data_IF_547507757485
#
_entry.id   IF_547507757485
#
_cell.length_a   1.000
_cell.length_b   1.000
_cell.length_c   1.000
_cell.angle_alpha   90.00
_cell.angle_beta   90.00
_cell.angle_gamma   90.00
#
_symmetry.space_group_name_H-M   'P 1'
#
loop_
_entity.id
_entity.type
_entity.pdbx_description
1 polymer ?
#
# COMPACT_ATOMS: atom_id res chain seq x y z
N UNK A 1 52.68 63.42 -28.19
CA UNK A 1 52.46 61.88 -27.46
C UNK A 1 50.81 61.56 -27.52
N UNK A 2 50.42 60.03 -28.43
CA UNK A 2 49.23 59.81 -28.67
C UNK A 2 49.30 58.05 -27.66
N UNK A 3 48.45 58.17 -26.67
CA UNK A 3 47.64 56.74 -26.19
C UNK A 3 46.82 56.18 -26.59
N UNK A 4 46.98 55.25 -26.37
CA UNK A 4 46.50 53.77 -27.96
C UNK A 4 45.55 53.33 -27.76
N UNK A 5 44.53 53.98 -27.17
CA UNK A 5 42.82 53.49 -27.39
C UNK A 5 42.15 54.37 -27.80
N UNK A 6 42.48 55.35 -28.54
CA UNK A 6 41.28 55.95 -29.67
C UNK A 6 41.25 56.12 -30.86
N UNK A 7 41.12 54.98 -31.66
CA UNK A 7 40.91 54.93 -32.91
C UNK A 7 39.52 54.37 -33.39
N UNK A 8 38.60 54.80 -33.74
CA UNK A 8 37.76 54.62 -34.25
C UNK A 8 37.58 53.11 -35.06
N UNK A 9 36.46 52.23 -35.12
CA UNK A 9 36.40 50.93 -35.59
C UNK A 9 36.54 49.55 -34.62
N UNK A 10 35.75 49.26 -33.82
CA UNK A 10 35.64 48.26 -33.32
C UNK A 10 33.98 48.20 -32.73
N UNK A 11 33.55 47.42 -33.67
CA UNK A 11 32.48 46.33 -33.64
C UNK A 11 32.68 45.64 -32.71
N UNK A 12 31.53 45.90 -31.60
CA UNK A 12 30.66 45.19 -30.24
C UNK A 12 30.23 44.46 -30.72
N UNK A 13 30.61 42.58 -30.67
CA UNK A 13 29.48 41.77 -30.98
C UNK A 13 28.77 41.77 -29.60
N UNK A 14 27.62 42.30 -30.05
CA UNK A 14 26.25 41.81 -28.91
C UNK A 14 26.49 40.40 -28.87
N UNK A 15 26.35 40.27 -27.59
CA UNK A 15 26.38 38.63 -26.82
C UNK A 15 24.69 38.69 -27.05
N UNK A 16 24.61 37.87 -28.51
CA UNK A 16 22.96 37.27 -28.40
C UNK A 16 22.70 36.32 -28.67
N UNK A 17 22.46 35.39 -27.10
CA UNK A 17 22.05 34.10 -27.22
C UNK A 17 21.58 34.19 -28.56
N UNK A 18 21.97 32.37 -28.96
CA UNK A 18 21.29 32.02 -30.08
C UNK A 18 20.06 31.71 -30.08
N UNK A 19 18.41 31.82 -30.28
CA UNK A 19 17.57 31.09 -30.22
C UNK A 19 17.89 29.92 -30.99
N UNK A 20 17.81 28.62 -30.04
CA UNK A 20 17.90 27.59 -30.41
C UNK A 20 16.65 27.20 -31.68
N UNK A 21 16.29 27.22 -32.70
CA UNK A 21 15.52 27.02 -33.68
C UNK A 21 15.30 25.70 -33.93
N UNK A 22 14.63 24.47 -33.10
CA UNK A 22 14.17 23.23 -33.40
C UNK A 22 13.87 23.10 -34.50
N UNK A 23 14.39 22.31 -35.65
CA UNK A 23 13.57 22.07 -36.66
C UNK A 23 13.24 20.92 -36.78
N UNK A 24 11.67 20.66 -36.80
CA UNK A 24 11.15 19.27 -36.77
C UNK A 24 11.57 18.46 -37.53
N UNK A 25 12.14 17.22 -37.22
CA UNK A 25 12.26 16.16 -38.12
C UNK A 25 10.80 15.19 -38.36
N UNK A 26 10.41 14.63 -39.12
CA UNK A 26 9.12 13.94 -39.13
C UNK A 26 8.97 12.21 -38.95
N UNK A 27 8.60 12.38 -37.14
CA UNK A 27 8.13 11.46 -36.79
C UNK A 27 7.07 10.27 -37.32
N UNK A 28 7.22 9.41 -37.64
CA UNK A 28 6.21 8.50 -38.78
C UNK A 28 4.75 8.16 -37.55
N UNK A 29 3.85 8.44 -38.14
CA UNK A 29 2.26 8.30 -37.58
C UNK A 29 2.40 6.51 -37.16
N UNK A 30 1.91 6.75 -35.50
CA UNK A 30 1.57 5.13 -35.27
C UNK A 30 0.34 5.76 -34.21
N UNK A 31 -0.89 5.33 -34.86
CA UNK A 31 -1.91 4.70 -34.65
C UNK A 31 -2.81 5.16 -32.95
N UNK A 32 -3.40 6.44 -33.13
CA UNK A 32 -4.39 6.65 -32.43
C UNK A 32 -4.89 5.37 -31.29
N UNK A 33 -4.30 5.48 -29.95
CA UNK A 33 -5.00 5.22 -28.75
C UNK A 33 -5.80 6.22 -28.13
N UNK A 34 -6.92 6.20 -27.50
CA UNK A 34 -7.42 7.00 -26.76
C UNK A 34 -7.20 7.13 -25.50
N UNK A 35 -6.51 8.33 -25.34
CA UNK A 35 -5.96 8.85 -23.81
C UNK A 35 -7.16 8.25 -22.81
N UNK A 36 -7.23 8.03 -22.06
CA UNK A 36 -8.12 7.38 -21.00
C UNK A 36 -7.41 8.52 -20.00
N UNK A 37 -7.98 9.85 -19.49
CA UNK A 37 -7.69 10.27 -18.26
C UNK A 37 -7.51 9.59 -17.61
N UNK A 38 -5.84 9.16 -16.72
CA UNK A 38 -5.43 8.09 -16.30
C UNK A 38 -5.84 8.71 -14.72
N UNK A 39 -6.82 8.76 -13.91
CA UNK A 39 -7.47 9.06 -13.17
C UNK A 39 -6.49 8.26 -11.81
N UNK A 40 -5.79 9.01 -11.23
CA UNK A 40 -5.26 8.26 -9.94
C UNK A 40 -5.82 7.07 -9.62
N UNK A 41 -4.94 5.58 -9.80
CA UNK A 41 -5.78 4.34 -8.99
C UNK A 41 -6.69 4.82 -7.57
N UNK A 42 -7.88 4.51 -7.27
CA UNK A 42 -8.42 4.56 -6.38
C UNK A 42 -7.46 3.84 -5.30
N UNK A 43 -8.02 4.33 -4.24
CA UNK A 43 -7.75 3.53 -3.02
C UNK A 43 -7.33 1.99 -3.04
N UNK A 44 -6.96 1.33 -2.14
CA UNK A 44 -7.41 -0.23 -1.90
C UNK A 44 -8.23 0.42 -1.08
N UNK A 45 -8.77 0.69 -0.56
CA UNK A 45 -9.79 0.83 0.84
C UNK A 45 -10.89 0.96 0.00
N UNK A 46 -10.47 2.05 -0.63
CA UNK A 46 -12.18 2.68 -1.75
C UNK A 46 -12.33 1.07 -2.66
N UNK A 47 -11.32 0.36 -3.19
CA UNK A 47 -11.48 -0.47 -3.84
C UNK A 47 -11.95 -1.77 -3.43
N UNK A 48 -11.94 -1.97 -1.99
CA UNK A 48 -11.90 -3.19 -0.89
C UNK A 48 -13.53 -2.97 -0.80
N UNK A 49 -13.92 -1.42 -0.28
CA UNK A 49 -15.17 -0.94 0.37
C UNK A 49 -16.65 -1.50 -0.94
N UNK A 50 -15.98 -0.56 -2.60
CA UNK A 50 -16.53 -0.59 -4.00
C UNK A 50 -16.80 -2.75 -4.15
N UNK A 51 -15.69 -3.52 -3.87
CA UNK A 51 -15.82 -5.35 -3.93
C UNK A 51 -17.37 -5.61 -3.15
N UNK A 52 -16.89 -4.97 -1.63
CA UNK A 52 -17.81 -5.68 -0.97
C UNK A 52 -19.28 -5.20 -1.21
N UNK A 53 -19.44 -3.74 -1.54
CA UNK A 53 -20.39 -3.43 -1.76
C UNK A 53 -21.53 -4.37 -3.21
N UNK A 54 -20.57 -4.52 -4.31
CA UNK A 54 -20.88 -5.31 -5.48
C UNK A 54 -21.00 -6.89 -5.21
N UNK A 55 -20.37 -7.06 -4.21
CA UNK A 55 -20.27 -8.66 -3.79
C UNK A 55 -21.82 -8.57 -2.74
N UNK A 56 -22.64 -8.12 -2.33
CA UNK A 56 -23.42 -7.77 -1.26
C UNK A 56 -24.90 -7.78 -2.44
N UNK A 57 -24.94 -7.08 -3.22
CA UNK A 57 -25.51 -6.43 -4.92
C UNK A 57 -26.05 -7.92 -5.52
N UNK A 58 -24.71 -8.54 -6.04
CA UNK A 58 -24.77 -9.22 -6.91
C UNK A 58 -24.92 -10.64 -5.93
N UNK A 59 -25.09 -11.12 -5.12
CA UNK A 59 -24.98 -12.20 -3.74
C UNK A 59 -26.54 -12.36 -3.46
N UNK A 60 -27.30 -13.36 -3.71
CA UNK A 60 -28.58 -13.73 -2.63
C UNK A 60 -28.51 -14.32 -1.09
N UNK A 61 -27.30 -14.21 -0.91
CA UNK A 61 -26.67 -13.94 0.82
C UNK A 61 -26.83 -15.82 0.93
N UNK A 62 -27.17 -17.01 0.36
CA UNK A 62 -27.48 -18.06 0.56
C UNK A 62 -26.33 -19.06 0.03
N UNK A 63 -25.68 -18.33 -0.92
CA UNK A 63 -24.19 -18.78 -1.50
C UNK A 63 -23.73 -19.47 -0.35
N UNK A 64 -22.54 -20.65 -0.44
CA UNK A 64 -21.59 -20.97 0.18
C UNK A 64 -20.16 -20.38 -0.32
N UNK A 65 -19.68 -19.97 0.65
CA UNK A 65 -18.23 -19.99 0.43
C UNK A 65 -17.20 -20.60 -0.19
N UNK A 66 -17.34 -20.36 -1.45
CA UNK A 66 -16.05 -21.44 -2.11
C UNK A 66 -15.13 -22.07 -1.70
N UNK A 67 -14.32 -21.24 -0.66
CA UNK A 67 -13.47 -21.23 0.12
C UNK A 67 -13.55 -22.34 1.48
N UNK A 68 -14.66 -22.33 1.64
CA UNK A 68 -15.61 -22.85 2.75
C UNK A 68 -15.14 -22.01 3.85
N UNK A 69 -16.00 -21.79 4.78
CA UNK A 69 -16.29 -20.94 5.76
C UNK A 69 -15.31 -21.16 7.08
N UNK A 70 -15.12 -20.36 7.57
CA UNK A 70 -13.88 -20.78 8.96
C UNK A 70 -14.77 -20.81 9.82
N UNK A 71 -14.33 -22.18 10.80
CA UNK A 71 -15.35 -21.99 12.46
C UNK A 71 -14.23 -21.99 13.31
N UNK A 72 -13.30 -21.11 13.40
CA UNK A 72 -11.98 -20.74 14.54
C UNK A 72 -11.72 -21.79 15.31
N UNK A 73 -12.19 -22.78 15.80
CA UNK A 73 -11.71 -23.89 16.80
C UNK A 73 -10.96 -23.57 17.61
N UNK A 74 -10.58 -22.34 18.52
CA UNK A 74 -10.16 -21.83 19.58
C UNK A 74 -9.03 -20.86 19.01
N UNK A 75 -9.04 -21.00 17.49
CA UNK A 75 -7.88 -19.72 17.11
C UNK A 75 -8.83 -18.51 16.93
N UNK A 76 -7.78 -17.25 16.99
CA UNK A 76 -7.73 -15.87 17.22
C UNK A 76 -8.15 -15.12 16.04
N UNK A 77 -9.09 -14.81 15.38
CA UNK A 77 -9.65 -14.04 13.97
C UNK A 77 -10.04 -12.84 14.55
N UNK A 78 -9.93 -11.84 14.26
CA UNK A 78 -10.93 -10.62 14.48
C UNK A 78 -11.99 -10.52 13.72
N UNK A 79 -13.04 -10.43 14.89
CA UNK A 79 -14.91 -10.38 14.65
C UNK A 79 -15.05 -9.46 13.25
N UNK A 80 -16.13 -10.15 12.69
CA UNK A 80 -16.75 -9.50 11.23
C UNK A 80 -16.92 -8.25 12.15
N UNK A 81 -16.31 -7.06 11.11
CA UNK A 81 -17.06 -6.03 11.22
C UNK A 81 -19.05 -5.74 11.01
N UNK A 82 -19.13 -6.12 10.30
CA UNK A 82 -20.77 -6.17 9.88
C UNK A 82 -21.41 -7.45 9.54
N UNK A 83 -20.54 -8.11 10.40
CA UNK A 83 -22.14 -9.77 10.62
C UNK A 83 -20.75 -10.48 11.70
N UNK A 84 -20.98 -9.84 13.17
CA UNK A 84 -20.01 -10.75 14.44
C UNK A 84 -20.88 -11.88 14.84
N UNK A 85 -21.81 -12.06 14.59
CA UNK A 85 -22.67 -13.28 14.99
C UNK A 85 -23.81 -13.91 14.19
N UNK A 86 -23.98 -14.75 13.75
CA UNK A 86 -25.44 -15.62 13.11
C UNK A 86 -26.80 -15.67 13.79
N UNK A 87 -27.82 -14.54 13.69
CA UNK A 87 -29.00 -14.84 14.14
C UNK A 87 -29.49 -15.71 14.44
N UNK A 88 -29.31 -16.78 13.23
CA UNK A 88 -30.36 -18.40 13.01
C UNK A 88 -30.16 -19.07 14.21
N UNK A 89 -28.22 -19.24 14.05
CA UNK A 89 -27.70 -20.68 15.11
C UNK A 89 -26.73 -19.91 16.04
N UNK A 90 -26.67 -18.43 15.81
CA UNK A 90 -25.88 -17.87 17.19
C UNK A 90 -24.21 -18.31 17.19
N UNK A 91 -23.47 -18.54 15.73
CA UNK A 91 -22.00 -18.70 15.92
C UNK A 91 -21.72 -17.50 15.66
N UNK A 92 -20.55 -17.05 16.31
CA UNK A 92 -19.81 -15.96 15.89
C UNK A 92 -18.45 -16.09 14.97
N UNK A 93 -19.26 -15.18 14.46
CA UNK A 93 -18.02 -14.81 12.67
C UNK A 93 -16.97 -13.92 12.86
N UNK A 94 -16.21 -14.56 12.03
CA UNK A 94 -14.48 -13.60 11.84
C UNK A 94 -14.55 -12.52 10.50
N UNK A 95 -14.05 -11.91 10.53
CA UNK A 95 -13.35 -11.49 9.27
C UNK A 95 -13.28 -12.36 8.16
N UNK A 96 -13.01 -13.55 8.22
CA UNK A 96 -13.10 -14.70 7.22
C UNK A 96 -14.40 -14.57 6.28
N UNK A 97 -15.60 -14.84 7.54
CA UNK A 97 -16.68 -15.12 6.86
C UNK A 97 -17.35 -13.59 6.78
N UNK A 98 -17.46 -13.86 5.26
CA UNK A 98 -17.83 -12.53 4.35
C UNK A 98 -19.26 -12.39 4.34
N UNK A 99 -20.23 -11.65 4.67
CA UNK A 99 -21.32 -10.99 4.89
C UNK A 99 -22.31 -11.25 3.55
N UNK A 100 -21.69 -11.53 2.36
CA UNK A 100 -22.44 -12.40 1.06
C UNK A 100 -22.60 -13.57 0.87
N UNK A 101 -21.94 -14.41 2.02
CA UNK A 101 -22.25 -16.32 1.85
C UNK A 101 -23.15 -16.06 2.96
N UNK A 102 -23.55 -17.58 2.88
CA UNK A 102 -24.35 -18.24 4.18
C UNK A 102 -23.50 -18.31 4.95
N UNK A 103 -23.92 -18.60 6.29
CA UNK A 103 -23.51 -18.98 7.78
C UNK A 103 -23.15 -20.48 7.19
N UNK A 104 -21.47 -20.72 7.40
CA UNK A 104 -21.05 -21.96 7.57
C UNK A 104 -21.75 -22.79 8.46
N UNK A 105 -22.40 -22.66 9.90
CA UNK A 105 -23.03 -23.55 10.52
C UNK A 105 -24.42 -24.51 9.65
N UNK A 106 -25.50 -23.16 9.65
CA UNK A 106 -26.64 -23.51 9.42
C UNK A 106 -27.06 -23.35 7.77
N UNK A 107 -26.29 -22.72 7.03
CA UNK A 107 -26.96 -22.31 5.63
C UNK A 107 -27.49 -21.33 5.42
N UNK A 108 -27.85 -20.85 6.77
CA UNK A 108 -29.03 -19.57 6.21
C UNK A 108 -28.45 -18.25 6.24
N UNK A 109 -29.30 -17.00 5.62
CA UNK A 109 -28.77 -16.25 5.48
C UNK A 109 -28.02 -15.11 6.73
N UNK A 110 -26.92 -14.72 6.17
CA UNK A 110 -26.56 -13.59 7.90
C UNK A 110 -27.22 -12.23 7.62
N UNK A 111 -27.78 -11.81 6.51
CA UNK A 111 -28.21 -10.77 6.62
C UNK A 111 -29.32 -10.66 6.24
N UNK A 112 -30.73 -9.91 6.72
CA UNK A 112 -32.19 -10.15 6.13
C UNK A 112 -31.85 -9.15 5.43
N UNK A 113 -33.05 -9.07 4.18
CA UNK A 113 -32.97 -8.10 3.08
C UNK A 113 -33.09 -6.51 3.35
N UNK A 114 -33.37 -6.01 4.35
CA UNK A 114 -33.81 -4.56 5.14
C UNK A 114 -32.15 -4.28 5.97
N UNK A 115 -31.55 -5.36 6.25
CA UNK A 115 -30.34 -5.01 6.72
C UNK A 115 -29.33 -4.62 5.91
N UNK A 116 -29.32 -6.16 4.69
CA UNK A 116 -28.59 -5.96 3.94
C UNK A 116 -28.63 -4.76 2.87
N UNK A 117 -29.48 -4.13 2.48
CA UNK A 117 -29.64 -2.56 2.08
C UNK A 117 -29.19 -1.35 2.74
N UNK A 118 -29.35 -1.74 4.08
CA UNK A 118 -28.93 -0.49 5.13
C UNK A 118 -27.25 -0.45 4.63
N UNK A 119 -26.88 -1.85 5.20
CA UNK A 119 -25.15 -1.95 4.91
C UNK A 119 -24.78 -1.32 3.81
N UNK A 120 -25.75 -2.04 2.28
CA UNK A 120 -25.27 -1.29 1.02
C UNK A 120 -25.01 0.48 1.24
N UNK A 121 -26.25 0.78 1.98
CA UNK A 121 -26.38 2.38 1.62
C UNK A 121 -25.11 2.61 2.72
N UNK A 122 -24.72 2.28 3.93
CA UNK A 122 -23.39 2.46 4.64
C UNK A 122 -22.45 2.55 4.06
N UNK A 123 -21.96 1.64 3.13
CA UNK A 123 -21.02 1.49 2.55
C UNK A 123 -20.95 2.44 1.07
N UNK A 124 -21.89 2.64 0.33
CA UNK A 124 -22.27 3.82 -0.74
C UNK A 124 -21.15 5.32 0.68
N UNK A 125 -22.04 5.34 1.50
CA UNK A 125 -21.57 7.00 2.05
C UNK A 125 -20.24 6.75 2.54
N UNK A 126 -19.45 5.54 3.35
CA UNK A 126 -18.63 5.65 3.32
C UNK A 126 -17.39 5.91 2.05
N UNK A 127 -17.67 4.92 1.04
CA UNK A 127 -17.22 5.27 -0.05
C UNK A 127 -17.15 6.63 -0.71
N UNK A 128 -17.83 7.38 -0.86
CA UNK A 128 -18.18 8.85 -0.77
C UNK A 128 -17.28 9.79 0.37
N UNK A 129 -17.20 9.70 1.45
CA UNK A 129 -16.27 10.03 2.29
C UNK A 129 -14.89 10.01 1.97
N UNK A 130 -14.67 8.58 1.65
CA UNK A 130 -13.08 8.21 1.37
C UNK A 130 -12.72 8.91 0.78
N UNK A 131 -13.79 9.14 -0.96
CA UNK A 131 -12.99 9.57 -2.20
C UNK A 131 -13.24 11.32 -1.80
N UNK A 132 -14.17 11.66 -1.43
CA UNK A 132 -13.88 13.10 -0.57
C UNK A 132 -12.68 13.33 -0.07
N UNK A 133 -12.21 12.42 0.88
CA UNK A 133 -11.09 12.84 1.69
C UNK A 133 -9.91 12.72 0.81
N UNK A 134 -9.74 12.24 -0.45
CA UNK A 134 -8.29 11.40 -1.27
C UNK A 134 -8.73 12.94 -1.90
N UNK A 135 -9.89 13.06 -2.61
CA UNK A 135 -9.17 15.13 -3.49
C UNK A 135 -9.29 15.79 -2.50
N UNK A 136 -9.89 15.89 -1.38
CA UNK A 136 -8.96 16.98 -0.54
C UNK A 136 -7.35 16.80 -0.42
N UNK A 137 -7.16 15.87 0.35
CA UNK A 137 -6.05 15.27 0.40
C UNK A 137 -4.93 15.78 -1.04
N UNK A 138 -5.49 15.33 -2.26
CA UNK A 138 -4.58 15.86 -3.37
C UNK A 138 -4.70 16.93 -3.70
N UNK A 139 -5.92 17.98 -3.37
CA UNK A 139 -5.96 18.86 -3.42
C UNK A 139 -4.89 19.77 -2.84
N UNK A 140 -4.99 19.42 -1.85
CA UNK A 140 -3.60 20.03 -0.78
C UNK A 140 -2.35 19.79 -0.71
N UNK A 141 -2.00 18.85 -1.71
CA UNK A 141 -0.70 18.52 -1.87
C UNK A 141 -0.30 19.19 -3.26
N UNK A 142 -1.55 19.82 -4.28
CA UNK A 142 -1.04 20.36 -5.31
C UNK A 142 -0.67 21.67 -4.76
N UNK A 143 -2.08 21.99 -3.86
CA UNK A 143 -1.20 23.69 -3.04
C UNK A 143 -0.31 23.87 -2.78
N UNK A 144 0.34 22.96 -1.77
CA UNK A 144 1.47 23.19 -1.31
C UNK A 144 2.67 22.69 -1.99
N UNK A 145 2.88 22.05 -3.23
CA UNK A 145 3.55 21.82 -3.93
C UNK A 145 3.87 23.17 -4.97
N UNK A 146 2.85 23.62 -5.34
CA UNK A 146 2.28 25.08 -5.79
C UNK A 146 3.20 26.14 -4.87
N UNK A 147 3.01 26.05 -3.55
CA UNK A 147 3.45 27.13 -2.70
C UNK A 147 5.18 26.34 -2.83
N UNK A 148 5.66 25.48 -2.55
CA UNK A 148 7.00 25.12 -2.69
C UNK A 148 7.74 25.41 -3.78
N UNK A 149 7.43 25.94 -4.70
CA UNK A 149 7.96 26.08 -5.92
C UNK A 149 7.87 27.95 -6.21
N UNK A 150 6.73 28.13 -5.66
CA UNK A 150 6.53 29.82 -5.76
C UNK A 150 7.55 30.11 -4.07
N UNK A 151 7.71 29.52 -3.84
CA UNK A 151 8.69 29.73 -1.88
C UNK A 151 10.34 30.29 -2.90
N UNK A 152 10.41 31.96 -2.81
CA UNK A 152 12.28 31.26 -2.84
C UNK A 152 12.97 30.93 -1.61
N UNK A 153 13.78 30.06 -2.07
CA UNK A 153 14.56 29.52 -0.63
C UNK A 153 14.68 31.25 0.08
N UNK A 154 14.12 30.68 1.63
CA UNK A 154 14.16 31.84 2.39
C UNK A 154 15.55 31.67 2.86
N UNK A 155 16.45 33.01 2.13
CA UNK A 155 17.57 33.33 3.06
C UNK A 155 17.40 34.75 4.29
N UNK A 156 16.99 33.32 5.35
CA UNK A 156 17.25 34.09 6.71
C UNK A 156 16.78 32.84 7.61
N UNK A 157 17.63 32.82 9.03
CA UNK A 157 18.61 33.55 9.33
C UNK A 157 20.04 32.88 9.39
N UNK A 158 21.24 33.16 9.89
CA UNK A 158 22.58 33.32 9.77
C UNK A 158 21.98 33.74 11.27
N UNK A 159 22.36 32.84 12.07
CA UNK A 159 22.66 32.86 13.44
C UNK A 159 21.35 32.51 14.58
N UNK A 160 21.96 31.13 14.32
CA UNK A 160 22.51 30.40 15.87
C UNK A 160 22.73 29.18 15.02
N UNK A 161 23.71 28.64 15.89
CA UNK A 161 24.44 27.23 15.57
C UNK A 161 23.86 25.76 16.09
N UNK A 162 24.30 24.54 15.60
CA UNK A 162 24.07 23.63 15.96
C UNK A 162 22.73 22.77 15.30
N UNK A 163 23.11 22.02 14.36
CA UNK A 163 21.86 20.78 14.49
C UNK A 163 21.84 19.82 12.77
N UNK A 164 22.79 19.30 12.41
CA UNK A 164 23.19 18.03 11.66
C UNK A 164 23.20 18.76 10.69
N UNK A 165 24.61 17.74 9.52
CA UNK A 165 24.44 18.12 8.39
C UNK A 165 23.07 17.28 7.39
N UNK A 166 22.76 17.83 6.25
CA UNK A 166 21.58 17.65 5.43
C UNK A 166 22.16 16.74 4.62
N UNK A 167 21.91 15.34 3.85
CA UNK A 167 22.43 14.62 3.06
C UNK A 167 22.18 15.12 1.80
N UNK A 168 23.51 16.03 1.13
CA UNK A 168 24.12 16.37 -0.09
C UNK A 168 23.57 15.49 -1.05
N UNK A 169 22.88 15.54 -2.11
CA UNK A 169 22.51 14.98 -3.31
C UNK A 169 23.89 14.58 -3.84
N UNK A 170 24.31 12.77 -3.92
CA UNK A 170 25.50 12.54 -3.72
C UNK A 170 26.27 12.38 -5.74
N UNK A 171 26.12 13.33 -6.53
CA UNK A 171 25.95 13.08 -7.94
C UNK A 171 26.13 14.04 -8.55
N UNK A 172 26.09 15.83 -8.03
CA UNK A 172 26.79 16.70 -8.47
C UNK A 172 28.20 16.54 -9.22
N UNK A 173 28.57 16.82 -10.91
CA UNK A 173 29.63 16.80 -11.83
C UNK A 173 30.11 18.96 -11.19
N UNK A 174 31.17 18.56 -10.56
CA UNK A 174 31.73 20.07 -10.24
C UNK A 174 31.99 20.45 -11.20
N UNK A 175 32.33 21.60 -11.84
CA UNK A 175 33.33 21.82 -12.55
C UNK A 175 33.93 22.94 -12.20
N UNK A 176 34.80 22.87 -11.81
CA UNK A 176 36.10 23.80 -11.24
C UNK A 176 37.11 24.40 -12.74
N UNK A 177 37.05 25.80 -12.43
CA UNK A 177 37.52 26.67 -12.81
C UNK A 177 38.93 26.68 -12.34
N UNK A 178 40.48 26.14 -12.61
CA UNK A 178 41.51 26.47 -12.07
C UNK A 178 42.25 27.54 -13.00
N UNK A 179 42.59 28.89 -12.46
CA UNK A 179 43.73 29.64 -13.12
C UNK A 179 45.18 29.16 -12.93
N UNK A 180 45.75 28.93 -13.90
CA UNK A 180 47.45 28.15 -13.84
C UNK A 180 48.14 29.42 -13.51
N UNK A 181 49.12 29.47 -12.35
CA UNK A 181 49.63 30.15 -11.93
C UNK A 181 50.87 31.28 -12.81
N UNK A 182 51.33 29.79 -13.78
CA UNK A 182 52.33 30.51 -14.85
C UNK A 182 52.17 30.94 -15.77
N UNK A 183 50.49 30.48 -16.61
CA UNK A 183 50.56 31.04 -17.41
C UNK A 183 49.26 32.09 -17.76
N UNK A 184 48.62 32.24 -16.53
CA UNK A 184 47.25 33.41 -16.29
C UNK A 184 46.24 32.47 -17.08
N UNK A 185 46.28 31.62 -17.69
CA UNK A 185 44.85 30.61 -18.54
C UNK A 185 43.82 30.53 -17.44
N UNK A 186 42.91 30.51 -17.61
CA UNK A 186 41.76 29.71 -17.19
C UNK A 186 41.65 28.18 -17.89
N UNK A 187 41.71 27.24 -16.68
CA UNK A 187 42.02 25.59 -17.30
C UNK A 187 40.51 25.48 -16.73
N UNK A 188 39.52 24.43 -17.22
CA UNK A 188 38.29 23.94 -16.65
C UNK A 188 38.37 22.68 -16.37
N UNK A 189 38.59 21.81 -14.96
CA UNK A 189 39.00 20.87 -14.45
C UNK A 189 37.51 20.05 -13.85
N UNK A 190 37.00 18.85 -14.56
CA UNK A 190 35.54 18.34 -14.20
C UNK A 190 35.86 16.93 -13.57
N UNK A 191 35.32 17.02 -12.79
CA UNK A 191 35.59 15.39 -12.02
C UNK A 191 34.09 14.95 -11.81
N UNK A 192 34.16 14.14 -12.37
CA UNK A 192 33.20 13.01 -12.17
C UNK A 192 33.67 12.28 -11.61
N UNK A 193 32.76 12.05 -10.20
CA UNK A 193 32.98 10.46 -9.63
C UNK A 193 32.17 9.35 -10.57
N UNK A 194 32.71 8.02 -10.62
CA UNK A 194 32.21 6.74 -11.18
C UNK A 194 31.51 6.39 -10.81
N UNK A 195 30.07 6.27 -11.46
CA UNK A 195 28.66 5.85 -11.62
C UNK A 195 28.47 4.84 -10.54
N UNK A 196 28.14 4.94 -9.54
CA UNK A 196 27.17 4.08 -8.62
C UNK A 196 25.94 3.44 -9.50
N UNK A 197 26.17 2.37 -10.00
CA UNK A 197 24.80 1.35 -10.72
C UNK A 197 23.75 1.43 -9.76
N UNK A 198 22.89 2.21 -9.35
CA UNK A 198 21.61 2.17 -8.72
C UNK A 198 20.61 1.65 -9.81
N UNK A 199 20.60 0.08 -9.91
CA UNK A 199 19.62 -0.55 -10.66
C UNK A 199 18.62 -1.21 -9.68
N UNK A 200 18.88 -0.80 -8.33
CA UNK A 200 17.99 -1.85 -7.38
C UNK A 200 16.70 -1.02 -6.68
N UNK A 201 16.32 0.18 -7.60
CA UNK A 201 15.17 0.86 -7.08
C UNK A 201 13.70 0.91 -7.58
N UNK A 202 13.99 0.65 -9.00
CA UNK A 202 12.74 0.67 -9.56
C UNK A 202 12.11 -1.07 -9.10
N UNK A 203 12.37 -2.32 -9.02
CA UNK A 203 12.03 -2.77 -8.64
C UNK A 203 11.20 -3.35 -7.27
N UNK A 204 11.62 -2.42 -5.92
CA UNK A 204 10.82 -2.72 -5.05
C UNK A 204 9.40 -1.76 -5.09
N UNK A 205 9.19 -0.79 -6.27
CA UNK A 205 7.86 -0.39 -6.21
C UNK A 205 7.13 -1.03 -6.61
N UNK A 206 7.09 -1.90 -7.38
CA UNK A 206 6.95 -2.86 -8.06
C UNK A 206 6.58 -4.48 -6.78
N UNK A 207 7.47 -4.49 -6.57
CA UNK A 207 7.50 -5.57 -5.55
C UNK A 207 6.44 -5.42 -4.14
N UNK A 208 6.49 -4.13 -3.44
CA UNK A 208 5.64 -3.36 -2.56
C UNK A 208 4.30 -3.55 -3.21
N UNK A 209 3.69 -3.57 -4.43
CA UNK A 209 2.09 -3.23 -4.58
C UNK A 209 2.09 -4.79 -4.83
N UNK A 210 3.15 -6.10 -4.85
CA UNK A 210 2.60 -7.58 -4.31
C UNK A 210 3.39 -8.30 -3.17
N UNK A 211 3.22 -7.53 -1.65
CA UNK A 211 3.15 -7.40 -0.41
C UNK A 211 1.76 -8.65 -0.53
N UNK A 212 1.83 -9.75 -0.47
CA UNK A 212 0.71 -10.85 -0.24
C UNK A 212 -0.30 -10.59 0.74
N UNK A 213 -1.51 -10.35 0.85
CA UNK A 213 -2.08 -9.86 1.72
C UNK A 213 -2.17 -10.93 2.36
N UNK A 214 -1.77 -11.14 3.85
CA UNK A 214 -1.65 -12.57 4.90
C UNK A 214 -2.68 -13.54 4.62
N UNK A 215 -2.01 -14.36 4.09
CA UNK A 215 -3.16 -15.53 3.95
C UNK A 215 -3.77 -15.95 5.10
N UNK A 216 -4.71 -15.63 5.86
CA UNK A 216 -5.02 -16.20 7.12
C UNK A 216 -5.68 -17.50 6.84
N UNK A 217 -4.76 -18.40 7.10
CA UNK A 217 -5.48 -20.00 7.21
C UNK A 217 -6.88 -20.40 7.53
N UNK A 218 -7.61 -20.71 6.88
CA UNK A 218 -9.16 -21.28 7.45
C UNK A 218 -8.99 -22.37 8.21
N UNK A 219 -9.90 -22.22 9.32
CA UNK A 219 -10.36 -23.35 9.55
C UNK A 219 -11.23 -24.17 9.49
N UNK A 220 -10.94 -25.41 8.86
CA UNK A 220 -11.96 -26.59 8.13
C UNK A 220 -13.43 -26.65 9.07
N UNK A 221 -14.22 -27.31 9.05
CA UNK A 221 -15.08 -27.42 9.46
C UNK A 221 -14.62 -28.95 10.26
N UNK A 222 -15.35 -28.88 11.52
CA UNK A 222 -15.04 -30.05 12.67
C UNK A 222 -15.50 -31.40 11.89
N UNK A 223 -14.90 -32.84 11.95
CA UNK A 223 -15.20 -33.79 11.11
C UNK A 223 -17.00 -34.00 11.97
N UNK A 224 -17.39 -34.85 11.30
CA UNK A 224 -18.69 -34.77 11.28
C UNK A 224 -18.69 -36.53 12.53
N UNK A 225 -18.04 -37.09 12.52
CA UNK A 225 -17.96 -38.15 13.46
C UNK A 225 -17.11 -38.05 14.66
N UNK A 226 -16.83 -37.13 15.51
CA UNK A 226 -16.68 -37.66 16.70
C UNK A 226 -16.43 -38.55 17.49
N UNK A 227 -14.89 -39.11 17.49
CA UNK A 227 -14.80 -40.57 17.97
C UNK A 227 -15.35 -40.64 19.38
N UNK A 228 -16.59 -41.26 19.86
CA UNK A 228 -17.47 -41.23 20.83
C UNK A 228 -17.12 -42.42 21.44
N UNK A 229 -16.73 -42.77 22.72
CA UNK A 229 -16.30 -44.32 23.47
C UNK A 229 -17.86 -45.20 23.11
N UNK A 230 -16.92 -46.20 22.38
CA UNK A 230 -18.68 -47.03 22.34
C UNK A 230 -18.46 -48.02 23.24
N UNK A 231 -18.00 -48.02 24.63
CA UNK A 231 -17.46 -48.67 25.37
C UNK A 231 -18.85 -48.11 26.55
N UNK A 232 -19.75 -49.47 27.10
CA UNK A 232 -20.64 -48.91 28.07
C UNK A 232 -19.92 -48.62 29.20
N UNK A 233 -20.75 -47.38 29.99
CA UNK A 233 -20.35 -46.91 31.44
C UNK A 233 -20.71 -47.80 32.17
N UNK A 234 -19.57 -49.08 32.98
CA UNK A 234 -19.92 -49.72 33.84
C UNK A 234 -19.91 -49.06 35.07
N UNK A 235 -20.76 -49.30 35.75
CA UNK A 235 -21.27 -47.91 37.30
C UNK A 235 -20.37 -48.78 38.19
N UNK A 236 -19.54 -50.13 38.40
CA UNK A 236 -18.49 -50.13 39.04
C UNK A 236 -16.71 -49.51 39.03
N UNK A 237 -16.75 -48.83 37.66
CA UNK A 237 -15.48 -48.60 37.94
C UNK A 237 -15.69 -47.03 37.70
N UNK A 238 -14.59 -46.41 38.16
CA UNK A 238 -13.83 -45.05 38.22
C UNK A 238 -15.09 -43.87 37.45
N UNK A 239 -15.51 -42.74 37.79
CA UNK A 239 -16.45 -41.90 36.72
C UNK A 239 -16.01 -41.55 36.00
N UNK A 240 -14.14 -41.33 36.26
CA UNK A 240 -13.14 -40.17 35.62
C UNK A 240 -12.32 -41.30 34.88
N UNK A 241 -12.43 -42.99 34.55
CA UNK A 241 -12.18 -43.97 33.56
C UNK A 241 -12.31 -43.27 32.24
N UNK A 242 -11.17 -43.39 31.38
CA UNK A 242 -10.86 -42.94 30.34
C UNK A 242 -11.63 -44.36 29.25
N UNK A 243 -12.70 -44.06 28.68
CA UNK A 243 -12.97 -45.41 27.76
C UNK A 243 -12.79 -45.25 26.84
N UNK A 244 -11.54 -43.98 25.95
CA UNK A 244 -11.22 -44.16 24.64
C UNK A 244 -10.05 -44.93 24.28
N UNK A 245 -9.49 -46.11 25.81
CA UNK A 245 -8.36 -46.64 25.18
C UNK A 245 -6.98 -46.43 25.54
N UNK A 246 -6.79 -44.86 25.86
CA UNK A 246 -5.54 -44.40 26.54
C UNK A 246 -5.55 -44.70 27.78
N UNK A 247 -5.00 -45.55 27.82
CA UNK A 247 -4.61 -45.40 29.57
C UNK A 247 -3.29 -45.15 29.76
N UNK A 248 -3.59 -43.17 30.45
CA UNK A 248 -2.71 -43.06 31.20
C UNK A 248 -2.39 -43.33 32.71
N UNK A 249 -1.62 -43.46 32.88
CA UNK A 249 -1.14 -44.10 34.45
C UNK A 249 -0.28 -43.27 35.06
N UNK A 250 -0.77 -42.02 35.74
CA UNK A 250 -0.17 -40.95 36.44
C UNK A 250 0.73 -41.55 37.59
N UNK A 251 2.39 -41.45 36.91
CA UNK A 251 3.29 -41.71 37.99
C UNK A 251 3.76 -40.08 38.41
N UNK A 252 3.60 -40.62 40.04
CA UNK A 252 3.84 -39.67 40.97
C UNK A 252 5.52 -39.35 40.86
N UNK A 253 5.63 -37.86 40.76
CA UNK A 253 6.91 -37.08 40.77
C UNK A 253 7.99 -38.21 42.20
N UNK A 254 9.31 -38.97 41.98
CA UNK A 254 10.13 -39.45 42.76
C UNK A 254 9.91 -38.24 43.84
N UNK A 255 10.15 -38.72 45.11
CA UNK A 255 10.45 -37.88 46.56
C UNK A 255 12.51 -37.98 46.19
N UNK A 256 12.47 -36.29 45.76
CA UNK A 256 14.03 -35.89 46.14
C UNK A 256 14.40 -36.04 47.78
#
# INVERSE_FOLDING_TARGET
MHTAWTKKGSSLPSDRIPSRTQTPQPAKAKAKGKGKEETPPKSKEVRALEKLRDDLRNASGRERDPKGGCFCQARMHALSTHTPICRSCGLILCELNLPNFACPHCNEALLTPAVRDALIQTLESRIDETLAKEEAERQRAIQEARAAQGAFPTLSASGSRSGTPDVHPVNQTHKVLSLDSKTRKVKVSTYTPPAVSRAASTEKIKQQQQKPEPEYKRVPAPAAEVPCSSAPLNPHHRPWANTRGLNVTYVPPGRA
#
